data_IF_434969647302
#
_entry.id   IF_434969647302
#
_cell.length_a   1.000
_cell.length_b   1.000
_cell.length_c   1.000
_cell.angle_alpha   90.00
_cell.angle_beta   90.00
_cell.angle_gamma   90.00
#
_symmetry.space_group_name_H-M   'P 1'
#
loop_
_entity.id
_entity.type
_entity.pdbx_description
1 polymer ?
#
# COMPACT_ATOMS: atom_id res chain seq x y z
N UNK A 1 -20.85 16.98 -76.01
CA UNK A 1 -21.68 18.03 -75.21
C UNK A 1 -21.36 18.06 -74.05
N UNK A 2 -20.18 18.75 -73.99
CA UNK A 2 -20.35 20.85 -74.06
C UNK A 2 -21.00 21.10 -72.72
N UNK A 3 -20.90 22.16 -71.48
CA UNK A 3 -21.30 23.10 -71.54
C UNK A 3 -20.63 22.95 -69.52
N UNK A 4 -19.49 23.54 -68.85
CA UNK A 4 -19.39 24.82 -69.02
C UNK A 4 -20.83 26.20 -68.43
N UNK A 5 -20.49 26.15 -67.35
CA UNK A 5 -20.38 27.57 -66.50
C UNK A 5 -20.31 27.59 -65.18
N UNK A 6 -19.33 28.31 -64.71
CA UNK A 6 -19.11 29.86 -64.27
C UNK A 6 -20.28 29.79 -63.07
N UNK A 7 -20.14 30.07 -61.52
CA UNK A 7 -18.96 31.35 -61.10
C UNK A 7 -19.28 32.28 -60.55
N UNK A 8 -19.58 32.79 -59.00
CA UNK A 8 -20.03 33.99 -58.39
C UNK A 8 -18.82 33.51 -57.53
N UNK A 9 -18.29 34.95 -57.30
CA UNK A 9 -17.28 35.51 -56.05
C UNK A 9 -18.05 35.73 -54.97
N UNK A 10 -18.22 35.52 -53.60
CA UNK A 10 -18.13 36.45 -52.63
C UNK A 10 -16.74 36.73 -51.94
N UNK A 11 -16.63 38.20 -51.80
CA UNK A 11 -15.48 38.37 -51.28
C UNK A 11 -16.03 38.86 -49.49
N UNK A 12 -15.56 37.80 -48.71
CA UNK A 12 -15.85 38.73 -47.50
C UNK A 12 -14.54 39.12 -46.40
N UNK A 13 -14.57 40.07 -46.37
CA UNK A 13 -13.31 40.96 -45.34
C UNK A 13 -13.22 40.47 -43.85
N UNK A 14 -12.49 39.78 -43.38
CA UNK A 14 -12.48 39.24 -41.95
C UNK A 14 -10.40 39.48 -41.57
N UNK A 15 -10.63 40.62 -40.68
CA UNK A 15 -9.63 41.12 -39.73
C UNK A 15 -8.30 39.81 -39.41
N UNK A 16 -7.14 40.56 -39.24
CA UNK A 16 -5.79 39.65 -38.98
C UNK A 16 -6.42 39.44 -37.18
N UNK A 17 -5.91 38.43 -36.64
CA UNK A 17 -6.30 38.11 -35.27
C UNK A 17 -5.25 38.79 -34.75
N UNK A 18 -5.77 39.44 -33.33
CA UNK A 18 -5.26 40.12 -32.76
C UNK A 18 -4.49 38.95 -31.79
N UNK A 19 -3.09 38.92 -31.73
CA UNK A 19 -2.32 38.36 -30.94
C UNK A 19 -2.50 38.38 -29.48
N UNK A 20 -3.49 37.89 -28.19
CA UNK A 20 -3.42 37.65 -27.57
C UNK A 20 -2.26 37.31 -26.33
N UNK A 21 -1.09 38.28 -26.06
CA UNK A 21 -0.39 38.05 -25.35
C UNK A 21 -1.31 37.34 -23.95
N UNK A 22 -1.05 35.50 -24.05
CA UNK A 22 -0.99 35.38 -22.26
C UNK A 22 0.13 35.62 -21.89
N UNK A 23 -0.37 37.07 -21.00
CA UNK A 23 0.79 37.13 -19.59
C UNK A 23 0.39 36.41 -18.47
N UNK A 24 1.47 35.50 -18.43
CA UNK A 24 1.32 34.44 -17.52
C UNK A 24 1.71 35.11 -16.25
N UNK A 25 0.53 35.29 -15.69
CA UNK A 25 0.45 36.27 -14.28
C UNK A 25 1.18 34.85 -13.19
N UNK A 26 1.54 34.89 -12.19
CA UNK A 26 2.03 33.62 -11.54
C UNK A 26 0.80 33.56 -10.35
N UNK A 27 0.62 32.32 -10.65
CA UNK A 27 -0.99 31.98 -9.27
C UNK A 27 -0.32 31.88 -8.20
N UNK A 28 -1.39 33.46 -7.77
CA UNK A 28 -1.19 33.35 -6.47
C UNK A 28 -1.26 32.15 -5.31
N UNK A 29 -0.67 31.53 -5.00
CA UNK A 29 -0.25 30.23 -4.37
C UNK A 29 -1.04 30.75 -2.42
N UNK A 30 -2.22 30.77 -2.22
CA UNK A 30 -2.50 31.81 -1.03
C UNK A 30 -1.76 30.50 -0.20
N UNK A 31 -0.42 31.04 0.75
CA UNK A 31 0.56 30.86 1.13
C UNK A 31 -0.06 30.43 2.51
N UNK A 32 -0.20 28.82 3.13
CA UNK A 32 -0.86 28.32 4.54
C UNK A 32 0.51 28.17 5.00
N UNK A 33 0.35 28.88 6.16
CA UNK A 33 1.52 28.97 6.95
C UNK A 33 1.99 27.56 7.95
N UNK A 34 0.99 26.45 7.51
CA UNK A 34 0.44 24.81 8.56
C UNK A 34 1.16 24.00 7.58
N UNK A 35 2.12 23.73 6.66
CA UNK A 35 2.91 23.17 5.68
C UNK A 35 4.38 22.92 6.50
N UNK A 36 4.49 22.01 7.67
CA UNK A 36 6.17 22.12 8.10
C UNK A 36 7.12 21.71 7.53
N UNK A 37 6.95 20.61 6.52
CA UNK A 37 7.50 20.48 5.39
C UNK A 37 8.38 21.26 4.10
N UNK A 38 7.93 22.25 4.09
CA UNK A 38 8.20 23.75 3.50
C UNK A 38 8.92 24.73 3.88
N UNK A 39 8.45 24.81 5.61
CA UNK A 39 9.29 26.07 6.48
C UNK A 39 10.32 25.82 6.37
N UNK A 40 10.66 24.25 6.14
CA UNK A 40 12.38 24.22 6.94
C UNK A 40 13.24 24.03 5.48
N UNK A 41 12.67 23.89 4.48
CA UNK A 41 13.53 23.68 3.20
C UNK A 41 13.71 25.64 3.40
N UNK A 42 13.34 26.45 3.20
CA UNK A 42 13.72 27.96 3.35
C UNK A 42 14.42 28.03 4.57
N UNK A 43 14.60 27.58 5.82
CA UNK A 43 14.95 28.30 6.87
C UNK A 43 16.13 27.72 6.85
N UNK A 44 16.53 26.62 6.42
CA UNK A 44 17.68 26.05 5.62
C UNK A 44 18.81 26.44 5.15
N UNK A 45 17.69 27.56 3.82
CA UNK A 45 19.05 27.74 2.93
C UNK A 45 18.80 29.65 3.33
N UNK A 46 18.22 29.81 4.40
CA UNK A 46 18.25 31.61 5.02
C UNK A 46 19.44 31.34 5.89
N UNK A 47 20.42 30.50 6.14
CA UNK A 47 21.02 30.80 7.03
C UNK A 47 22.70 31.17 6.27
N UNK A 48 22.45 31.86 5.44
CA UNK A 48 24.14 33.35 5.27
C UNK A 48 24.37 33.01 6.71
N UNK A 49 25.42 32.63 7.02
CA UNK A 49 26.52 32.87 7.88
C UNK A 49 26.86 34.67 8.02
N UNK A 50 26.11 34.86 9.46
CA UNK A 50 26.11 36.36 9.29
C UNK A 50 27.72 36.70 9.79
N UNK A 51 28.85 36.08 10.14
CA UNK A 51 30.00 35.83 10.28
C UNK A 51 30.83 34.77 9.48
N UNK A 52 31.62 34.76 8.63
CA UNK A 52 32.57 34.05 7.77
C UNK A 52 33.10 33.39 8.36
N UNK A 53 33.68 33.57 9.61
CA UNK A 53 34.32 32.75 10.86
C UNK A 53 34.02 31.91 11.79
N UNK A 54 32.52 31.76 12.02
CA UNK A 54 31.87 31.23 12.80
C UNK A 54 31.76 29.49 12.07
N UNK A 55 32.34 28.49 12.42
CA UNK A 55 32.63 27.07 12.03
C UNK A 55 31.17 26.76 12.40
N UNK A 56 30.22 26.48 11.21
CA UNK A 56 29.14 25.55 11.25
C UNK A 56 28.94 24.70 12.33
N UNK A 57 28.17 25.02 13.48
CA UNK A 57 28.09 24.21 14.33
C UNK A 57 28.01 22.39 14.14
N UNK A 58 28.67 21.54 14.44
CA UNK A 58 29.09 20.10 14.14
C UNK A 58 27.92 19.26 14.23
N UNK A 59 27.12 19.84 15.12
CA UNK A 59 25.71 19.18 14.85
C UNK A 59 25.03 19.25 13.03
N UNK A 60 24.88 20.67 13.16
CA UNK A 60 24.28 20.90 11.50
C UNK A 60 25.18 20.22 9.77
N UNK A 61 26.80 20.16 10.60
CA UNK A 61 27.59 18.78 9.43
C UNK A 61 27.39 17.70 10.18
N UNK A 62 26.80 17.06 11.40
CA UNK A 62 26.25 15.81 11.25
C UNK A 62 24.63 15.48 10.85
N UNK A 63 23.60 16.96 10.92
CA UNK A 63 22.90 16.62 10.24
C UNK A 63 22.58 16.30 8.63
N UNK A 64 23.24 17.08 8.33
CA UNK A 64 23.54 17.23 6.81
C UNK A 64 24.43 16.12 6.35
N UNK A 65 25.36 15.01 6.73
CA UNK A 65 25.55 13.58 6.92
C UNK A 65 24.48 13.06 7.12
N UNK A 66 23.79 13.09 8.13
CA UNK A 66 22.54 12.52 7.94
C UNK A 66 21.81 12.28 7.27
N UNK A 67 20.85 13.39 6.63
CA UNK A 67 20.33 13.65 5.97
C UNK A 67 20.90 13.17 4.48
N UNK A 68 21.98 13.59 4.10
CA UNK A 68 22.55 13.05 3.21
C UNK A 68 22.64 11.69 2.75
N UNK A 69 23.22 10.60 3.54
CA UNK A 69 23.39 9.10 3.82
C UNK A 69 22.23 8.74 4.20
N UNK A 70 20.87 8.93 4.33
CA UNK A 70 20.03 8.64 4.65
C UNK A 70 19.04 8.73 3.21
N UNK A 71 19.07 10.30 2.38
CA UNK A 71 18.66 9.81 1.28
C UNK A 71 19.74 9.03 0.62
N UNK A 72 21.00 8.99 0.34
CA UNK A 72 21.65 7.85 -0.40
C UNK A 72 21.02 5.90 -0.21
N UNK A 73 20.95 6.29 1.39
CA UNK A 73 20.53 4.67 1.57
C UNK A 73 18.93 4.75 0.85
N UNK A 74 18.31 5.34 0.76
CA UNK A 74 17.19 5.47 0.63
C UNK A 74 17.09 5.54 -1.14
N UNK A 75 17.74 5.57 -1.49
CA UNK A 75 17.92 5.93 -3.36
C UNK A 75 18.33 4.70 -3.89
N UNK A 76 19.35 3.76 -2.60
CA UNK A 76 19.91 2.33 -2.96
C UNK A 76 18.71 1.67 -2.83
N UNK A 77 17.96 1.53 -1.70
CA UNK A 77 17.10 1.15 -1.57
C UNK A 77 15.64 0.72 -2.36
N UNK A 78 15.38 1.94 -3.15
CA UNK A 78 14.43 2.50 -4.31
C UNK A 78 14.68 1.80 -5.84
N UNK A 79 16.25 2.13 -5.63
CA UNK A 79 16.64 1.75 -7.10
C UNK A 79 16.72 -0.46 -6.94
N UNK A 80 17.12 -0.85 -5.58
CA UNK A 80 16.97 -2.45 -5.59
C UNK A 80 15.45 -2.46 -5.93
N UNK A 81 14.37 -2.23 -5.12
CA UNK A 81 13.00 -2.10 -5.33
C UNK A 81 12.59 -2.52 -6.57
N UNK A 82 12.86 -1.04 -7.36
CA UNK A 82 12.39 -0.90 -8.95
C UNK A 82 13.16 -1.79 -9.66
N UNK A 83 14.41 -2.47 -9.42
CA UNK A 83 15.07 -4.01 -10.07
C UNK A 83 14.15 -5.28 -9.82
N UNK A 84 13.43 -5.13 -8.24
CA UNK A 84 13.28 -6.44 -8.27
C UNK A 84 12.46 -6.94 -8.46
N UNK A 85 11.25 -6.12 -8.30
CA UNK A 85 9.71 -5.85 -8.80
C UNK A 85 9.32 -6.31 -9.90
N UNK A 86 9.85 -6.04 -10.92
CA UNK A 86 9.40 -6.21 -12.40
C UNK A 86 10.25 -7.73 -12.38
N UNK A 87 11.36 -8.12 -11.77
CA UNK A 87 12.09 -8.91 -12.17
C UNK A 87 11.30 -10.49 -11.65
N UNK A 88 11.30 -9.85 -10.47
CA UNK A 88 9.77 -11.23 -9.42
C UNK A 88 8.80 -11.10 -10.30
N UNK A 89 8.33 -10.31 -10.95
CA UNK A 89 6.56 -10.62 -11.43
C UNK A 89 7.28 -11.56 -12.77
N UNK A 90 8.10 -11.05 -13.52
CA UNK A 90 8.78 -11.91 -14.72
C UNK A 90 8.93 -13.44 -14.78
N UNK A 91 9.96 -13.51 -13.51
CA UNK A 91 9.97 -14.74 -12.99
C UNK A 91 9.06 -15.60 -12.28
N UNK A 92 8.15 -15.42 -11.78
CA UNK A 92 6.61 -15.31 -11.71
C UNK A 92 5.86 -16.20 -13.06
N UNK A 93 5.49 -15.23 -13.82
CA UNK A 93 4.95 -15.08 -14.83
C UNK A 93 5.88 -16.77 -15.48
N UNK A 94 7.01 -16.91 -15.74
CA UNK A 94 7.72 -17.83 -16.67
C UNK A 94 7.58 -18.47 -16.05
N UNK A 95 7.91 -18.56 -14.58
CA UNK A 95 7.57 -20.21 -14.05
C UNK A 95 6.20 -20.91 -14.29
N UNK A 96 5.25 -20.28 -14.10
CA UNK A 96 3.66 -20.48 -14.17
C UNK A 96 3.74 -21.04 -15.69
N UNK A 97 4.13 -20.14 -16.66
CA UNK A 97 4.35 -20.64 -17.77
C UNK A 97 4.76 -21.83 -18.29
N UNK A 98 5.84 -21.78 -17.71
CA UNK A 98 6.88 -23.00 -17.87
C UNK A 98 5.94 -24.47 -16.91
N UNK A 99 5.51 -24.22 -15.86
CA UNK A 99 4.53 -25.39 -15.01
C UNK A 99 3.43 -25.63 -15.58
N UNK A 100 2.81 -24.48 -16.40
CA UNK A 100 1.34 -25.06 -17.32
C UNK A 100 1.71 -25.55 -18.52
N UNK A 101 2.90 -25.69 -19.09
CA UNK A 101 3.16 -25.95 -20.46
C UNK A 101 3.11 -27.47 -20.20
N UNK A 102 3.08 -28.17 -21.56
CA UNK A 102 3.24 -29.33 -22.16
C UNK A 102 4.67 -29.97 -22.15
N UNK A 103 5.54 -29.12 -21.69
CA UNK A 103 7.37 -29.42 -21.21
C UNK A 103 7.46 -30.08 -20.02
N UNK A 104 6.36 -29.92 -19.04
CA UNK A 104 6.88 -30.78 -17.33
C UNK A 104 5.76 -31.84 -17.66
N UNK A 105 5.68 -32.47 -17.14
CA UNK A 105 4.60 -33.81 -16.58
C UNK A 105 5.23 -33.97 -14.95
N UNK A 106 4.48 -33.82 -13.85
CA UNK A 106 2.45 -33.48 -14.37
C UNK A 106 2.89 -31.91 -14.85
N UNK A 107 1.52 -31.43 -15.32
CA UNK A 107 1.67 -29.93 -15.53
C UNK A 107 0.14 -29.67 -14.75
N UNK A 108 0.46 -27.88 -14.21
CA UNK A 108 -0.21 -27.21 -13.40
C UNK A 108 -1.62 -28.02 -13.36
N UNK A 109 -2.28 -28.12 -15.06
CA UNK A 109 -3.68 -28.48 -15.12
C UNK A 109 -3.46 -30.17 -14.79
N UNK A 110 -2.96 -30.75 -14.83
CA UNK A 110 -2.88 -32.40 -14.90
C UNK A 110 -3.44 -32.72 -13.53
N UNK A 111 -2.34 -31.91 -12.72
CA UNK A 111 -2.52 -32.10 -11.14
C UNK A 111 -3.73 -31.70 -10.76
N UNK A 112 -4.14 -30.80 -10.69
CA UNK A 112 -5.66 -29.74 -10.76
C UNK A 112 -7.19 -31.05 -11.03
N UNK A 113 -7.02 -31.86 -12.44
CA UNK A 113 -7.55 -32.96 -12.87
C UNK A 113 -7.46 -33.92 -12.27
N UNK A 114 -6.26 -34.31 -11.74
CA UNK A 114 -6.00 -35.44 -10.85
C UNK A 114 -6.97 -35.12 -9.28
N UNK A 115 -6.38 -34.04 -8.81
CA UNK A 115 -7.08 -34.00 -7.40
C UNK A 115 -8.32 -33.06 -7.79
N UNK A 116 -9.17 -33.73 -8.05
CA UNK A 116 -10.84 -32.58 -8.07
C UNK A 116 -11.23 -32.26 -6.81
N UNK A 117 -11.64 -31.01 -6.29
CA UNK A 117 -12.06 -30.86 -4.70
C UNK A 117 -13.59 -30.37 -5.21
N UNK A 118 -14.41 -30.15 -3.90
CA UNK A 118 -15.49 -29.23 -4.10
C UNK A 118 -14.97 -27.94 -4.62
N UNK A 119 -13.79 -27.68 -4.34
CA UNK A 119 -13.78 -26.06 -4.16
C UNK A 119 -12.97 -25.51 -5.52
N UNK A 120 -12.74 -26.80 -6.65
CA UNK A 120 -12.02 -26.80 -7.56
C UNK A 120 -13.03 -25.82 -8.79
N UNK A 121 -12.33 -25.01 -9.41
CA UNK A 121 -13.50 -23.95 -10.42
C UNK A 121 -12.56 -24.03 -12.14
N UNK A 122 -13.72 -24.33 -12.76
CA UNK A 122 -13.28 -24.46 -14.10
C UNK A 122 -11.36 -23.79 -14.60
N UNK A 123 -10.60 -24.57 -15.16
CA UNK A 123 -9.61 -24.15 -15.66
C UNK A 123 -9.39 -22.79 -16.70
N UNK A 124 -10.94 -22.41 -17.18
CA UNK A 124 -10.44 -21.22 -18.34
C UNK A 124 -10.72 -20.12 -17.40
N UNK A 125 -12.04 -20.07 -16.10
CA UNK A 125 -12.42 -18.91 -15.37
C UNK A 125 -10.68 -18.73 -14.67
N UNK A 126 -9.98 -19.68 -14.03
CA UNK A 126 -9.00 -19.43 -13.48
C UNK A 126 -7.68 -18.90 -14.27
N UNK A 127 -7.52 -19.03 -15.76
CA UNK A 127 -6.63 -19.15 -16.44
C UNK A 127 -6.66 -17.61 -17.48
N UNK A 128 -7.98 -17.20 -17.40
CA UNK A 128 -8.79 -15.72 -17.33
C UNK A 128 -8.44 -14.77 -16.50
N UNK A 129 -8.17 -15.24 -15.17
CA UNK A 129 -8.31 -14.42 -14.03
C UNK A 129 -7.04 -13.98 -13.78
N UNK A 130 -5.87 -15.18 -13.56
CA UNK A 130 -4.43 -14.89 -13.83
C UNK A 130 -3.70 -14.26 -14.88
N UNK A 131 -4.42 -14.41 -16.22
CA UNK A 131 -3.82 -13.75 -17.78
C UNK A 131 -4.19 -12.32 -17.21
N UNK A 132 -5.66 -11.60 -16.81
CA UNK A 132 -5.35 -9.78 -16.49
C UNK A 132 -4.44 -10.37 -15.09
N UNK A 133 -4.66 -10.46 -14.14
CA UNK A 133 -3.79 -10.22 -13.25
C UNK A 133 -2.69 -10.10 -13.38
N UNK A 134 -2.14 -11.12 -14.63
CA UNK A 134 -0.19 -10.76 -14.77
C UNK A 134 -0.59 -9.32 -15.63
N UNK A 135 -1.03 -9.05 -16.64
CA UNK A 135 -1.49 -7.45 -17.02
C UNK A 135 -1.69 -6.80 -16.31
N UNK A 136 -2.14 -6.68 -14.99
CA UNK A 136 -1.99 -5.78 -14.18
C UNK A 136 -0.70 -5.81 -13.29
N UNK A 137 -0.13 -6.81 -13.16
CA UNK A 137 1.11 -6.88 -12.35
C UNK A 137 2.19 -6.04 -13.26
N UNK A 138 2.24 -6.28 -14.48
CA UNK A 138 3.02 -5.92 -16.10
C UNK A 138 2.70 -4.26 -15.66
N UNK A 139 1.30 -4.18 -15.66
CA UNK A 139 1.08 -2.58 -15.73
C UNK A 139 1.28 -2.00 -14.23
N UNK A 140 1.54 -2.57 -13.35
CA UNK A 140 1.91 -1.90 -12.02
C UNK A 140 3.88 -1.91 -12.34
N UNK A 141 4.04 -2.82 -12.85
CA UNK A 141 5.69 -3.05 -12.72
C UNK A 141 6.36 -1.34 -13.44
N UNK A 142 5.81 -1.00 -15.22
CA UNK A 142 5.91 -0.41 -15.41
C UNK A 142 5.79 1.31 -15.13
N UNK A 143 3.92 1.12 -14.16
CA UNK A 143 4.04 2.32 -13.57
C UNK A 143 4.94 2.77 -12.82
N UNK A 144 5.66 2.13 -11.40
CA UNK A 144 6.80 2.18 -11.07
C UNK A 144 8.04 2.79 -11.33
N UNK A 145 8.32 2.71 -12.88
CA UNK A 145 9.32 2.90 -13.08
C UNK A 145 8.98 4.25 -13.88
N UNK A 146 7.79 4.49 -14.37
CA UNK A 146 7.37 5.74 -15.07
C UNK A 146 6.57 6.83 -13.50
N UNK A 147 6.48 6.34 -12.66
CA UNK A 147 6.03 7.34 -11.42
C UNK A 147 6.65 8.07 -11.06
N UNK A 148 6.91 9.62 -10.95
CA UNK A 148 7.81 10.34 -10.37
C UNK A 148 7.84 11.00 -8.99
N UNK A 149 6.17 10.92 -8.46
CA UNK A 149 5.46 11.79 -7.38
C UNK A 149 6.12 11.33 -6.53
N UNK A 150 6.60 12.05 -5.37
CA UNK A 150 7.14 11.80 -3.63
C UNK A 150 6.10 10.94 -3.10
N UNK A 151 4.88 11.18 -3.19
CA UNK A 151 4.04 10.44 -2.28
C UNK A 151 3.75 8.97 -2.97
N UNK A 152 3.54 8.42 -4.26
CA UNK A 152 3.91 7.00 -4.78
C UNK A 152 4.95 6.31 -4.60
N UNK A 153 6.27 7.13 -4.33
CA UNK A 153 7.24 6.72 -3.98
C UNK A 153 7.39 6.27 -2.44
N UNK A 154 6.87 6.58 -1.73
CA UNK A 154 6.77 6.74 -0.48
C UNK A 154 6.17 5.35 -0.39
N UNK A 155 4.74 5.43 -0.48
CA UNK A 155 4.30 4.36 -0.61
C UNK A 155 4.78 2.95 -1.24
N UNK A 156 5.33 3.19 -2.17
CA UNK A 156 5.98 2.20 -2.81
C UNK A 156 6.93 1.39 -2.16
N UNK A 157 7.84 1.89 -1.42
CA UNK A 157 9.12 1.43 -0.50
C UNK A 157 9.36 1.00 0.22
N UNK A 158 7.90 1.69 1.49
CA UNK A 158 7.74 1.42 2.64
C UNK A 158 7.04 0.36 3.02
N UNK A 159 6.08 0.30 1.64
CA UNK A 159 4.80 -0.18 2.34
C UNK A 159 4.34 -1.76 1.54
N UNK A 160 5.00 -1.08 0.08
CA UNK A 160 4.54 -2.36 -1.17
C UNK A 160 5.40 -3.73 -2.35
N UNK A 161 6.31 -2.52 -2.42
CA UNK A 161 6.89 -3.44 -3.35
C UNK A 161 7.96 -4.68 -2.87
N UNK A 162 8.20 -4.85 -1.54
CA UNK A 162 9.47 -6.07 -1.13
C UNK A 162 8.43 -7.04 -0.97
N UNK A 163 7.04 -7.03 -0.18
CA UNK A 163 6.21 -7.35 0.13
C UNK A 163 5.36 -8.11 -1.20
N UNK A 164 5.20 -7.61 -1.76
CA UNK A 164 4.72 -8.13 -3.35
C UNK A 164 5.68 -8.90 -3.76
N UNK A 165 7.27 -8.32 -4.35
CA UNK A 165 8.60 -9.26 -4.67
C UNK A 165 8.39 -10.09 -3.85
N UNK A 166 8.30 -10.78 -2.39
CA UNK A 166 8.36 -11.76 -1.98
C UNK A 166 7.37 -13.15 -2.12
N UNK A 167 6.26 -12.12 -2.23
CA UNK A 167 5.10 -13.07 -2.56
C UNK A 167 4.95 -13.66 -3.94
N UNK A 168 5.75 -12.99 -4.90
CA UNK A 168 6.15 -13.97 -6.34
C UNK A 168 7.17 -14.55 -6.28
N UNK A 169 8.01 -14.60 -5.35
CA UNK A 169 8.72 -15.74 -5.34
C UNK A 169 8.62 -16.92 -4.73
N UNK A 170 7.28 -16.76 -3.60
CA UNK A 170 7.22 -17.74 -2.56
C UNK A 170 5.76 -18.36 -3.71
N UNK A 171 5.34 -17.85 -4.43
CA UNK A 171 4.28 -18.29 -5.45
C UNK A 171 4.95 -19.03 -6.66
N UNK A 172 6.45 -18.94 -6.90
CA UNK A 172 7.33 -19.69 -7.99
C UNK A 172 7.12 -21.35 -6.90
N UNK A 173 7.62 -20.64 -5.99
CA UNK A 173 8.13 -21.69 -5.15
C UNK A 173 7.15 -22.77 -4.60
N UNK A 174 5.45 -22.05 -4.66
CA UNK A 174 4.40 -23.36 -4.84
C UNK A 174 4.21 -23.70 -5.94
N UNK A 175 4.15 -22.86 -7.15
CA UNK A 175 4.54 -23.52 -8.57
C UNK A 175 4.84 -25.19 -8.68
N UNK A 176 6.25 -25.05 -7.59
CA UNK A 176 6.99 -26.55 -7.48
C UNK A 176 6.64 -27.26 -6.43
N UNK A 177 6.05 -26.66 -5.56
CA UNK A 177 5.07 -27.60 -4.89
C UNK A 177 3.95 -28.57 -5.38
N UNK A 178 3.28 -27.55 -6.18
CA UNK A 178 1.85 -28.03 -6.62
C UNK A 178 2.51 -29.32 -7.62
N UNK A 179 3.18 -29.06 -8.88
CA UNK A 179 3.96 -30.02 -9.66
C UNK A 179 4.22 -31.30 -8.93
N UNK A 180 5.28 -31.72 -7.80
CA UNK A 180 5.60 -32.26 -7.22
C UNK A 180 4.55 -33.50 -7.00
N UNK A 181 2.82 -33.33 -6.87
CA UNK A 181 2.03 -34.01 -6.44
C UNK A 181 2.21 -34.95 -5.63
N UNK A 182 2.91 -34.74 -4.39
CA UNK A 182 3.05 -35.71 -3.43
C UNK A 182 2.45 -34.76 -2.26
N UNK A 183 2.29 -35.57 -1.27
CA UNK A 183 0.93 -35.32 0.03
C UNK A 183 1.94 -34.30 0.53
N UNK A 184 3.22 -34.55 0.92
CA UNK A 184 4.40 -33.36 1.67
C UNK A 184 4.55 -32.18 1.15
N UNK A 185 4.29 -32.17 -0.23
CA UNK A 185 4.30 -30.87 -0.91
C UNK A 185 3.17 -30.48 -1.04
N UNK A 186 2.45 -30.90 -0.77
CA UNK A 186 0.91 -30.13 -0.79
C UNK A 186 0.73 -29.45 0.70
N UNK A 187 1.52 -30.26 1.41
CA UNK A 187 1.52 -29.21 3.09
C UNK A 187 2.29 -28.18 2.48
N UNK A 188 3.19 -28.10 2.79
CA UNK A 188 4.30 -27.16 2.41
C UNK A 188 3.95 -26.15 1.37
N UNK A 189 3.01 -26.85 0.20
CA UNK A 189 2.24 -25.60 -0.78
C UNK A 189 1.45 -24.97 0.16
N UNK A 190 0.40 -25.75 1.04
CA UNK A 190 -0.64 -24.94 1.78
C UNK A 190 0.38 -23.90 2.56
N UNK A 191 1.19 -24.35 3.27
CA UNK A 191 2.04 -23.13 4.47
C UNK A 191 2.50 -22.22 3.36
N UNK A 192 3.32 -22.22 2.04
CA UNK A 192 3.67 -21.12 1.48
C UNK A 192 2.48 -20.42 0.75
N UNK A 193 1.01 -20.67 0.71
CA UNK A 193 -0.04 -19.90 -0.08
C UNK A 193 -0.74 -19.03 1.30
N UNK A 194 -0.16 -19.72 2.71
CA UNK A 194 -0.98 -19.16 3.98
C UNK A 194 0.30 -17.86 3.93
N UNK A 195 1.46 -17.86 3.97
CA UNK A 195 2.72 -17.08 4.07
C UNK A 195 2.21 -15.97 2.74
N UNK A 196 2.17 -16.48 1.68
CA UNK A 196 1.52 -15.59 0.42
C UNK A 196 -0.05 -14.76 0.78
N UNK A 197 -0.57 -15.02 1.54
CA UNK A 197 -1.90 -14.86 1.67
C UNK A 197 -1.89 -13.54 2.91
N UNK A 198 -0.70 -13.93 4.29
CA UNK A 198 -0.39 -13.14 5.51
C UNK A 198 -0.16 -11.88 4.74
N UNK A 199 1.34 -11.83 3.84
CA UNK A 199 1.90 -10.79 3.37
C UNK A 199 1.15 -9.60 2.00
N UNK A 200 -0.42 -10.47 1.57
CA UNK A 200 -0.92 -9.83 0.69
C UNK A 200 -1.88 -9.07 1.31
N UNK A 201 -2.60 -9.47 2.59
CA UNK A 201 -3.66 -9.20 3.18
C UNK A 201 -2.91 -8.03 4.06
N UNK A 202 -1.77 -7.83 4.74
CA UNK A 202 -0.84 -6.85 5.49
C UNK A 202 -0.42 -5.85 4.38
N UNK A 203 -0.50 -6.25 3.08
CA UNK A 203 -0.31 -4.95 2.27
C UNK A 203 -1.65 -4.06 1.74
N UNK A 204 -2.43 -5.36 1.72
CA UNK A 204 -4.33 -4.55 1.32
C UNK A 204 -4.79 -3.99 2.68
N UNK A 205 -4.47 -4.36 3.53
CA UNK A 205 -5.01 -3.56 4.93
C UNK A 205 -3.66 -1.46 4.68
N UNK A 206 -2.76 -2.43 4.99
CA UNK A 206 -1.33 -0.51 4.63
C UNK A 206 -2.36 0.04 3.72
N UNK A 207 -2.77 -0.87 2.48
CA UNK A 207 -3.35 0.40 1.54
C UNK A 207 -4.36 0.97 1.62
N UNK A 208 -5.54 -0.35 2.44
CA UNK A 208 -6.78 0.61 2.70
C UNK A 208 -6.54 1.42 3.92
N UNK A 209 -5.47 1.53 4.68
CA UNK A 209 -5.45 2.66 5.93
C UNK A 209 -4.53 3.54 5.68
N UNK A 210 -3.36 3.42 5.08
CA UNK A 210 -3.02 4.54 4.63
C UNK A 210 -2.50 5.59 3.91
N UNK A 211 -3.19 4.99 2.60
CA UNK A 211 -2.74 4.98 1.02
C UNK A 211 -4.26 4.87 0.25
N UNK A 212 -5.46 5.48 1.22
CA UNK A 212 -6.85 4.85 0.41
C UNK A 212 -7.18 5.73 -0.51
N UNK A 213 -7.61 5.02 -1.62
CA UNK A 213 -7.91 5.28 -3.19
C UNK A 213 -8.62 6.68 -3.40
N UNK A 214 -8.07 7.43 -4.12
CA UNK A 214 -8.74 8.65 -4.02
C UNK A 214 -8.68 8.69 -5.61
N UNK A 215 -10.06 9.34 -6.05
CA UNK A 215 -11.04 9.03 -7.32
C UNK A 215 -10.06 10.07 -8.06
N UNK A 216 -9.60 10.87 -7.79
CA UNK A 216 -8.46 11.98 -8.63
C UNK A 216 -7.17 11.19 -9.30
N UNK A 217 -7.20 10.51 -8.96
CA UNK A 217 -5.87 9.12 -9.40
C UNK A 217 -6.08 7.67 -9.79
N UNK A 218 -7.31 7.48 -10.62
CA UNK A 218 -7.80 6.19 -11.25
C UNK A 218 -6.83 5.39 -11.58
N UNK A 219 -5.40 5.59 -12.28
CA UNK A 219 -4.71 4.79 -12.69
C UNK A 219 -3.80 4.21 -11.03
N UNK A 220 -3.32 5.48 -10.31
CA UNK A 220 -2.74 4.46 -9.02
C UNK A 220 -3.87 3.62 -8.60
N UNK A 221 -4.95 3.91 -8.35
CA UNK A 221 -5.71 2.72 -7.55
C UNK A 221 -6.21 1.33 -8.57
N UNK A 222 -6.27 1.43 -10.53
CA UNK A 222 -5.79 0.60 -11.02
C UNK A 222 -4.56 -0.60 -10.96
N UNK A 223 -3.53 0.11 -10.84
CA UNK A 223 -2.09 -0.30 -11.25
C UNK A 223 -1.35 -0.62 -10.15
N UNK A 224 -1.92 -0.04 -8.30
CA UNK A 224 -1.48 -0.11 -6.79
C UNK A 224 -2.28 -0.85 -6.64
N UNK A 225 -3.87 -0.58 -6.64
CA UNK A 225 -4.65 -1.64 -5.62
C UNK A 225 -5.10 -2.48 -6.37
N UNK A 226 -5.56 -2.94 -7.44
CA UNK A 226 -6.45 -3.53 -7.73
C UNK A 226 -5.20 -5.28 -8.00
N UNK A 227 -4.11 -5.18 -8.44
CA UNK A 227 -3.60 -6.37 -8.76
C UNK A 227 -3.20 -7.11 -7.43
N UNK A 228 -2.86 -6.26 -6.37
CA UNK A 228 -3.13 -7.03 -4.76
C UNK A 228 -4.11 -7.21 -4.68
N UNK A 229 -5.17 -6.74 -4.72
CA UNK A 229 -6.49 -7.53 -3.91
C UNK A 229 -6.75 -8.61 -4.99
N UNK A 230 -6.74 -8.49 -6.08
CA UNK A 230 -6.71 -9.93 -7.14
C UNK A 230 -6.56 -10.78 -6.46
N UNK A 231 -4.84 -10.39 -6.82
CA UNK A 231 -3.91 -11.86 -5.87
C UNK A 231 -4.43 -12.14 -4.78
N UNK A 232 -4.54 -11.06 -3.74
CA UNK A 232 -5.46 -12.10 -2.27
C UNK A 232 -6.37 -12.60 -2.15
N UNK A 233 -7.96 -12.24 -3.25
CA UNK A 233 -8.63 -12.44 -3.53
C UNK A 233 -8.63 -14.06 -4.08
N UNK A 234 -8.04 -14.64 -4.85
CA UNK A 234 -7.29 -15.87 -5.83
C UNK A 234 -7.05 -16.46 -4.93
N UNK A 235 -5.91 -16.18 -3.83
CA UNK A 235 -5.14 -16.62 -2.86
C UNK A 235 -5.95 -17.59 -1.79
N UNK A 236 -6.63 -16.73 -1.38
CA UNK A 236 -7.62 -16.72 0.27
C UNK A 236 -8.81 -17.34 -0.53
N UNK A 237 -9.21 -17.38 -1.73
CA UNK A 237 -10.93 -17.89 -1.83
C UNK A 237 -10.50 -19.16 -2.72
N UNK A 238 -9.60 -19.34 -2.97
CA UNK A 238 -9.60 -20.59 -3.88
C UNK A 238 -8.18 -21.06 -3.99
N UNK A 239 -6.64 -20.69 -4.40
CA UNK A 239 -5.92 -21.32 -4.38
C UNK A 239 -5.46 -21.98 -2.79
N UNK A 240 -5.55 -21.77 -1.51
CA UNK A 240 -5.15 -21.96 -0.47
C UNK A 240 -5.96 -22.89 0.22
N UNK A 241 -7.26 -22.85 -0.20
CA UNK A 241 -8.42 -24.24 0.19
C UNK A 241 -8.32 -24.69 -0.60
N UNK A 242 -7.90 -24.65 -2.22
CA UNK A 242 -8.20 -25.98 -2.80
C UNK A 242 -6.81 -26.96 -2.52
N UNK A 243 -5.74 -26.05 -2.08
CA UNK A 243 -4.05 -26.54 -1.66
C UNK A 243 -4.75 -27.43 -0.16
N UNK A 244 -5.18 -26.96 0.08
CA UNK A 244 -5.54 -27.69 1.90
C UNK A 244 -6.16 -28.91 1.89
N UNK A 245 -7.33 -28.94 0.98
CA UNK A 245 -8.34 -29.98 0.79
C UNK A 245 -7.16 -31.15 -0.25
N UNK A 246 -6.61 -31.21 -1.24
CA UNK A 246 -5.34 -31.67 -1.32
C UNK A 246 -3.97 -32.54 -0.37
N UNK A 247 -4.21 -31.31 0.55
CA UNK A 247 -3.29 -31.90 1.66
C UNK A 247 -3.94 -32.60 2.92
N UNK A 248 -5.47 -32.30 2.75
CA UNK A 248 -5.40 -33.01 4.08
C UNK A 248 -6.40 -34.46 2.91
N UNK A 249 -6.21 -34.51 1.74
CA UNK A 249 -6.79 -35.91 1.21
C UNK A 249 -8.26 -36.09 1.21
N UNK A 250 -9.06 -34.67 0.98
CA UNK A 250 -10.08 -34.36 0.88
C UNK A 250 -10.71 -34.13 -0.32
N UNK A 251 -10.07 -34.71 -1.86
CA UNK A 251 -9.71 -34.56 -2.96
C UNK A 251 -10.41 -36.21 -3.50
N UNK A 252 -11.08 -36.18 -4.54
CA UNK A 252 -11.09 -37.35 -5.32
C UNK A 252 -9.72 -38.29 -5.37
N UNK A 253 -8.47 -37.58 -5.67
CA UNK A 253 -7.23 -38.24 -6.30
C UNK A 253 -6.71 -39.28 -4.89
N UNK A 254 -7.04 -38.64 -3.86
CA UNK A 254 -6.56 -39.53 -2.41
C UNK A 254 -7.65 -40.60 -2.13
N UNK A 255 -8.70 -40.41 -2.29
CA UNK A 255 -9.33 -41.89 -1.89
C UNK A 255 -10.63 -41.72 -2.70
N UNK A 256 -10.78 -41.48 -4.04
CA UNK A 256 -12.37 -41.53 -4.45
C UNK A 256 -13.60 -40.54 -3.61
N UNK A 257 -14.97 -40.87 -4.21
CA UNK A 257 -15.89 -40.31 -4.11
C UNK A 257 -16.11 -40.14 -2.24
N UNK A 258 -15.62 -41.49 -1.53
CA UNK A 258 -15.92 -41.12 0.10
C UNK A 258 -14.84 -40.12 0.67
N UNK A 259 -13.96 -39.80 0.16
CA UNK A 259 -12.88 -38.86 0.37
C UNK A 259 -13.55 -37.34 0.42
N UNK A 260 -13.72 -37.46 -1.07
CA UNK A 260 -14.74 -36.01 -1.90
C UNK A 260 -15.73 -36.02 -0.45
N UNK A 261 -16.60 -36.67 -0.35
CA UNK A 261 -18.24 -36.60 0.48
C UNK A 261 -17.02 -35.84 2.14
N UNK A 262 -16.28 -36.51 2.62
CA UNK A 262 -15.58 -36.00 3.74
C UNK A 262 -15.54 -34.06 3.61
N UNK A 263 -14.99 -33.62 2.36
CA UNK A 263 -14.64 -32.21 2.34
C UNK A 263 -15.81 -31.34 2.23
N UNK A 264 -17.19 -32.32 1.99
CA UNK A 264 -18.09 -31.16 1.36
C UNK A 264 -18.81 -30.46 2.72
N UNK A 265 -18.75 -30.59 3.78
CA UNK A 265 -19.23 -29.32 5.12
C UNK A 265 -17.93 -28.55 5.35
N UNK A 266 -17.15 -29.28 5.82
CA UNK A 266 -15.55 -27.91 5.41
C UNK A 266 -15.95 -26.97 3.97
N UNK A 267 -16.12 -27.61 2.93
CA UNK A 267 -16.24 -27.05 1.38
C UNK A 267 -17.09 -25.53 1.84
N UNK A 268 -18.62 -26.48 2.12
CA UNK A 268 -19.37 -25.06 2.78
C UNK A 268 -19.07 -24.49 3.40
N UNK A 269 -18.67 -24.92 4.73
CA UNK A 269 -18.66 -23.87 5.60
C UNK A 269 -17.46 -22.66 5.61
N UNK A 270 -16.59 -23.03 4.74
CA UNK A 270 -15.29 -21.89 3.83
C UNK A 270 -16.07 -20.79 2.65
N UNK A 271 -16.58 -22.01 2.03
CA UNK A 271 -17.40 -20.88 0.76
C UNK A 271 -18.66 -20.02 1.44
N UNK A 272 -19.30 -20.48 2.87
CA UNK A 272 -20.07 -19.60 3.35
C UNK A 272 -19.50 -18.20 4.10
N UNK A 273 -18.69 -19.02 5.21
CA UNK A 273 -17.79 -18.10 5.64
C UNK A 273 -17.21 -17.22 5.35
N UNK A 274 -16.18 -17.31 4.12
CA UNK A 274 -15.12 -16.44 3.29
C UNK A 274 -16.11 -15.86 2.46
N UNK A 275 -17.54 -16.00 2.19
CA UNK A 275 -18.36 -15.12 1.69
C UNK A 275 -18.94 -14.50 2.88
N UNK A 276 -19.51 -14.72 3.72
CA UNK A 276 -20.08 -13.50 5.15
C UNK A 276 -18.52 -12.54 5.35
N UNK A 277 -17.12 -12.95 5.75
CA UNK A 277 -16.65 -12.37 5.82
C UNK A 277 -15.67 -11.26 4.62
N UNK A 278 -15.91 -11.78 3.41
CA UNK A 278 -16.04 -10.64 2.57
C UNK A 278 -16.78 -9.42 2.22
N UNK A 279 -17.89 -10.38 2.28
CA UNK A 279 -19.04 -8.90 2.42
C UNK A 279 -19.30 -8.12 3.40
N UNK A 280 -18.53 -8.51 4.83
CA UNK A 280 -18.38 -7.45 6.10
C UNK A 280 -17.22 -6.94 5.51
N UNK A 281 -15.98 -7.35 5.15
CA UNK A 281 -15.26 -6.34 4.55
C UNK A 281 -15.43 -5.34 3.71
N UNK A 282 -16.05 -5.72 2.29
CA UNK A 282 -17.18 -4.97 1.32
C UNK A 282 -17.62 -4.03 1.87
N UNK A 283 -18.55 -4.02 2.69
CA UNK A 283 -19.44 -3.43 3.27
C UNK A 283 -18.37 -2.15 4.06
N UNK A 284 -17.60 -2.63 4.86
CA UNK A 284 -16.15 -1.84 5.29
C UNK A 284 -16.00 -0.60 4.88
N UNK A 285 -15.12 -1.28 3.80
CA UNK A 285 -14.42 -0.78 2.67
C UNK A 285 -15.22 0.36 1.45
N UNK A 286 -15.93 -0.46 0.72
CA UNK A 286 -16.96 -0.11 -0.29
C UNK A 286 -15.68 -0.81 -1.44
N UNK A 287 -15.04 -1.96 -1.43
CA UNK A 287 -13.94 -2.03 -2.29
C UNK A 287 -14.81 -2.81 -2.92
N UNK A 288 -14.75 -2.46 -4.50
CA UNK A 288 -15.52 -3.03 -5.77
C UNK A 288 -14.26 -3.69 -6.29
N UNK A 289 -13.10 -4.01 -6.42
CA UNK A 289 -12.23 -4.63 -6.55
C UNK A 289 -12.34 -6.37 -6.23
N UNK A 290 -12.70 -6.22 -4.32
CA UNK A 290 -12.71 -7.27 -4.01
C UNK A 290 -14.20 -8.11 -4.13
N UNK A 291 -15.29 -7.35 -4.67
CA UNK A 291 -16.66 -7.56 -5.21
C UNK A 291 -16.36 -8.40 -6.40
N UNK A 292 -15.90 -8.00 -7.39
CA UNK A 292 -15.65 -8.20 -8.53
C UNK A 292 -15.03 -9.58 -8.45
N UNK A 293 -13.76 -9.61 -7.94
CA UNK A 293 -12.68 -10.45 -8.33
C UNK A 293 -13.65 -11.71 -7.40
N UNK A 294 -14.21 -11.56 -6.43
CA UNK A 294 -14.74 -12.61 -5.65
C UNK A 294 -16.39 -13.31 -6.44
N UNK A 295 -16.88 -12.39 -6.71
CA UNK A 295 -18.00 -13.22 -7.47
C UNK A 295 -17.79 -13.64 -8.87
N UNK A 296 -16.66 -13.56 -9.31
CA UNK A 296 -16.21 -14.20 -10.62
C UNK A 296 -16.02 -15.31 -10.62
N UNK A 297 -14.81 -15.73 -9.26
CA UNK A 297 -14.22 -16.87 -8.66
C UNK A 297 -15.61 -17.98 -8.49
N UNK A 298 -16.54 -16.99 -7.70
CA UNK A 298 -17.52 -17.95 -7.66
C UNK A 298 -18.86 -18.05 -8.47
N UNK A 299 -18.76 -17.34 -10.31
CA UNK A 299 -19.32 -18.05 -11.06
C UNK A 299 -18.53 -19.05 -11.58
N UNK A 300 -16.68 -18.71 -11.52
CA UNK A 300 -16.45 -19.98 -11.88
C UNK A 300 -16.32 -21.24 -11.44
N UNK A 301 -16.86 -21.30 -10.10
CA UNK A 301 -17.22 -22.44 -9.33
C UNK A 301 -18.70 -23.39 -9.51
N UNK A 302 -19.59 -22.22 -9.88
CA UNK A 302 -20.72 -22.17 -10.27
C UNK A 302 -20.57 -22.88 -12.02
N UNK A 303 -20.22 -22.44 -13.11
CA UNK A 303 -20.01 -22.91 -14.52
C UNK A 303 -19.79 -24.55 -14.67
N UNK A 304 -19.02 -25.31 -13.60
CA UNK A 304 -18.92 -26.50 -13.49
C UNK A 304 -20.08 -27.17 -13.04
N UNK A 305 -21.01 -27.91 -14.41
CA UNK A 305 -22.69 -28.52 -13.82
C UNK A 305 -22.13 -29.71 -13.66
N UNK A 306 -21.28 -30.12 -13.64
CA UNK A 306 -20.82 -31.94 -13.95
C UNK A 306 -18.90 -31.52 -13.56
N UNK A 307 -18.91 -32.32 -12.03
CA UNK A 307 -17.26 -32.81 -11.60
C UNK A 307 -17.05 -33.27 -12.77
N UNK A 308 -15.92 -33.49 -13.97
CA UNK A 308 -15.40 -34.76 -15.16
C UNK A 308 -14.75 -35.29 -14.27
N UNK A 309 -15.73 -36.30 -13.64
CA UNK A 309 -14.55 -37.32 -12.56
C UNK A 309 -13.72 -38.16 -13.75
N UNK A 310 -12.54 -38.58 -13.08
CA UNK A 310 -11.17 -38.66 -13.77
C UNK A 310 -11.71 -40.12 -14.57
N UNK A 311 -11.71 -40.05 -16.28
CA UNK A 311 -12.13 -40.82 -17.12
C UNK A 311 -12.97 -40.62 -18.70
N UNK A 312 -12.96 -39.20 -18.12
CA UNK A 312 -13.76 -38.77 -19.24
C UNK A 312 -15.40 -39.43 -19.08
N UNK A 313 -16.09 -40.03 -18.61
CA UNK A 313 -17.34 -39.79 -18.57
C UNK A 313 -18.16 -38.86 -18.01
N UNK A 314 -18.91 -38.19 -19.09
CA UNK A 314 -19.48 -37.14 -18.99
C UNK A 314 -20.78 -36.68 -18.42
N UNK A 315 -20.61 -38.22 -17.77
CA UNK A 315 -21.83 -38.82 -16.27
C UNK A 315 -21.25 -37.55 -14.72
N UNK A 316 -20.42 -36.72 -15.21
CA UNK A 316 -20.03 -36.33 -13.69
C UNK A 316 -21.24 -35.81 -12.59
N UNK A 317 -20.80 -36.26 -11.60
CA UNK A 317 -21.73 -36.25 -10.60
C UNK A 317 -21.87 -34.93 -10.37
N UNK A 318 -23.51 -34.05 -10.03
CA UNK A 318 -23.86 -32.96 -9.88
C UNK A 318 -23.06 -32.21 -8.57
N UNK A 319 -22.88 -31.33 -8.71
CA UNK A 319 -22.48 -30.62 -7.29
C UNK A 319 -23.72 -30.46 -6.32
N UNK A 320 -22.83 -31.20 -5.02
CA UNK A 320 -23.94 -31.25 -3.98
C UNK A 320 -24.76 -29.99 -3.69
N UNK A 321 -26.27 -29.78 -3.72
CA UNK A 321 -26.80 -28.84 -3.31
C UNK A 321 -26.94 -27.70 -2.65
N UNK A 322 -26.27 -28.28 -1.20
CA UNK A 322 -25.66 -27.50 0.00
C UNK A 322 -24.64 -26.46 -0.46
N UNK A 323 -23.49 -27.12 -0.99
CA UNK A 323 -22.35 -26.38 -1.51
C UNK A 323 -22.90 -25.49 -2.61
N UNK A 324 -23.65 -25.62 -3.87
CA UNK A 324 -24.05 -24.41 -4.94
C UNK A 324 -24.94 -23.39 -3.95
N UNK A 325 -26.03 -23.91 -3.56
CA UNK A 325 -26.65 -22.67 -2.54
C UNK A 325 -25.98 -21.73 -1.22
N UNK A 326 -24.23 -21.92 -0.72
CA UNK A 326 -23.76 -21.65 -0.37
C UNK A 326 -22.70 -20.26 -1.18
N UNK A 327 -22.75 -20.82 -2.37
CA UNK A 327 -21.81 -20.23 -3.37
C UNK A 327 -23.16 -18.79 -4.23
N UNK A 328 -24.57 -19.45 -4.13
CA UNK A 328 -25.43 -18.25 -4.55
C UNK A 328 -25.40 -17.44 -3.65
N UNK A 329 -25.39 -17.77 -2.63
CA UNK A 329 -25.65 -17.27 -0.51
C UNK A 329 -24.10 -15.87 -1.20
N UNK A 330 -23.03 -16.86 -0.80
CA UNK A 330 -21.57 -15.45 -0.86
C UNK A 330 -21.82 -14.60 -2.22
N UNK A 331 -22.01 -15.09 -3.38
CA UNK A 331 -22.75 -13.98 -4.48
C UNK A 331 -23.33 -13.18 -3.86
N UNK A 332 -24.83 -13.52 -3.52
CA UNK A 332 -25.72 -12.37 -3.31
C UNK A 332 -25.32 -11.58 -2.16
N UNK A 333 -24.68 -12.36 -0.71
CA UNK A 333 -24.01 -11.37 0.35
C UNK A 333 -23.16 -10.02 -0.05
N UNK A 334 -22.29 -10.87 -1.15
CA UNK A 334 -21.22 -9.77 -1.57
C UNK A 334 -21.76 -8.69 -2.37
N UNK A 335 -22.51 -9.28 -3.48
CA UNK A 335 -23.19 -8.08 -4.09
C UNK A 335 -23.80 -7.01 -2.91
N UNK A 336 -25.02 -7.44 -2.07
CA UNK A 336 -26.00 -6.57 -1.46
C UNK A 336 -25.29 -5.89 -0.54
N UNK A 337 -23.80 -6.37 0.16
CA UNK A 337 -23.06 -5.80 0.90
C UNK A 337 -22.36 -4.19 0.05
N UNK A 338 -21.60 -4.59 -1.65
CA UNK A 338 -21.42 -3.35 -2.02
C UNK A 338 -22.42 -2.32 -2.40
N UNK A 339 -23.77 -3.19 -2.54
CA UNK A 339 -24.64 -1.63 -2.89
C UNK A 339 -25.20 -1.14 -1.68
N UNK A 340 -25.42 -1.79 -0.59
CA UNK A 340 -25.35 -1.04 1.35
C UNK A 340 -23.97 -0.32 1.73
N UNK A 341 -23.16 -0.88 0.93
CA UNK A 341 -21.78 0.25 1.69
C UNK A 341 -21.93 1.61 0.25
N UNK A 342 -22.57 1.79 -0.51
CA UNK A 342 -22.11 2.87 -1.31
C UNK A 342 -23.77 3.65 -0.87
N UNK A 343 -24.76 2.97 -0.95
CA UNK A 343 -25.91 3.36 -0.24
C UNK A 343 -25.63 4.19 0.93
N UNK A 344 -24.98 3.84 2.27
CA UNK A 344 -24.50 4.02 3.51
C UNK A 344 -23.37 5.08 3.26
N UNK A 345 -23.00 5.16 2.09
CA UNK A 345 -21.71 6.29 1.71
C UNK A 345 -22.41 7.74 1.28
N UNK A 346 -23.33 7.50 0.55
CA UNK A 346 -24.04 8.56 0.07
C UNK A 346 -24.94 8.94 0.94
N UNK A 347 -25.42 8.02 1.94
CA UNK A 347 -26.05 8.53 3.53
C UNK A 347 -25.40 9.50 4.06
N UNK A 348 -24.24 9.12 4.65
CA UNK A 348 -23.51 9.33 5.53
C UNK A 348 -22.88 11.06 4.81
N UNK A 349 -22.70 10.77 3.62
CA UNK A 349 -22.23 12.55 3.13
C UNK A 349 -23.56 13.34 3.36
N UNK A 350 -24.80 13.25 2.96
CA UNK A 350 -25.51 13.97 3.28
C UNK A 350 -25.72 14.41 4.33
N UNK A 351 -25.25 13.82 5.46
CA UNK A 351 -25.85 13.57 7.13
C UNK A 351 -24.46 14.80 7.23
N UNK A 352 -23.27 14.36 6.84
CA UNK A 352 -22.15 15.43 6.92
C UNK A 352 -22.48 16.93 6.55
N UNK A 353 -22.97 17.12 5.00
CA UNK A 353 -23.43 18.42 4.62
C UNK A 353 -24.54 19.31 5.86
N UNK A 354 -25.51 18.54 6.73
CA UNK A 354 -26.45 18.88 7.26
C UNK A 354 -25.56 19.70 8.47
N UNK A 355 -24.86 19.16 8.71
CA UNK A 355 -24.29 19.47 10.43
C UNK A 355 -23.33 20.48 10.08
N UNK A 356 -23.21 21.28 9.02
CA UNK A 356 -22.36 22.19 8.96
C UNK A 356 -23.49 23.42 9.79
N UNK A 357 -23.49 23.58 10.87
CA UNK A 357 -24.17 24.62 11.49
C UNK A 357 -23.10 26.04 10.64
N UNK A 358 -24.33 26.61 10.00
CA UNK A 358 -23.33 28.04 9.99
C UNK A 358 -22.71 28.56 10.82
N UNK A 359 -21.38 28.81 10.51
CA UNK A 359 -20.70 29.10 11.40
C UNK A 359 -21.46 30.54 11.46
N UNK A 360 -22.02 30.85 13.11
CA UNK A 360 -22.64 32.18 13.38
C UNK A 360 -21.07 33.73 13.36
N UNK A 361 -21.73 34.14 12.62
CA UNK A 361 -20.91 35.70 12.88
C UNK A 361 -20.18 35.81 14.08
N UNK A 362 -20.72 35.30 15.37
CA UNK A 362 -19.89 35.55 16.26
C UNK A 362 -18.92 34.63 16.53
N UNK A 363 -18.65 33.26 16.39
CA UNK A 363 -18.19 31.99 16.28
C UNK A 363 -16.59 32.10 14.86
N UNK A 364 -17.26 32.84 14.01
CA UNK A 364 -16.36 33.22 13.27
C UNK A 364 -15.02 34.21 13.98
N UNK A 365 -15.99 35.47 14.13
CA UNK A 365 -15.20 36.52 15.16
C UNK A 365 -14.46 35.82 16.44
N UNK A 366 -14.84 35.25 17.10
CA UNK A 366 -14.27 34.42 18.09
C UNK A 366 -13.04 33.21 17.56
N UNK A 367 -12.91 32.99 16.70
CA UNK A 367 -12.32 31.95 15.71
C UNK A 367 -11.03 32.88 15.43
N UNK A 368 -11.09 33.75 14.68
CA UNK A 368 -10.02 34.80 14.01
C UNK A 368 -9.51 35.81 15.26
N UNK A 369 -10.41 36.30 16.96
CA UNK A 369 -9.50 36.62 17.88
C UNK A 369 -8.88 35.34 18.73
N UNK A 370 -9.24 33.96 18.07
CA UNK A 370 -8.42 33.12 19.17
C UNK A 370 -7.16 33.01 18.12
N UNK A 371 -7.13 33.16 16.70
CA UNK A 371 -5.91 32.80 15.48
C UNK A 371 -5.12 33.94 16.41
N UNK A 372 -5.65 35.34 15.97
CA UNK A 372 -4.96 36.84 16.57
C UNK A 372 -4.42 36.41 17.76
N UNK A 373 -5.31 36.33 18.72
CA UNK A 373 -4.38 35.96 20.37
C UNK A 373 -3.04 35.01 20.36
N UNK A 374 -3.39 33.62 19.41
CA UNK A 374 -1.85 33.11 19.42
C UNK A 374 -0.85 33.37 18.04
N UNK A 375 -1.33 33.85 17.63
CA UNK A 375 -0.50 34.61 16.83
C UNK A 375 0.56 35.82 17.64
N UNK A 376 0.04 37.01 18.50
CA UNK A 376 0.29 37.92 19.65
C UNK A 376 1.14 37.12 20.57
N UNK A 377 1.11 35.78 21.17
CA UNK A 377 1.65 34.96 21.88
C UNK A 377 3.06 34.72 21.39
N UNK A 378 3.14 34.41 20.08
CA UNK A 378 4.05 33.19 19.41
C UNK A 378 5.04 34.74 18.96
N UNK A 379 4.54 35.95 18.65
CA UNK A 379 5.34 37.34 18.46
C UNK A 379 5.63 37.68 19.99
N UNK A 380 5.13 37.26 20.92
CA UNK A 380 5.82 37.93 22.29
C UNK A 380 6.83 36.98 22.80
N UNK A 381 7.02 35.76 22.28
CA UNK A 381 7.58 34.47 22.68
C UNK A 381 8.73 34.64 21.82
N UNK A 382 9.01 34.76 20.67
CA UNK A 382 9.73 35.64 19.84
C UNK A 382 10.79 36.57 19.91
N UNK A 383 9.98 37.57 20.37
CA UNK A 383 10.79 38.72 21.10
C UNK A 383 11.41 38.65 22.36
N UNK A 384 11.11 38.01 23.49
CA UNK A 384 11.53 37.40 24.63
C UNK A 384 13.05 36.61 24.45
N UNK A 385 12.75 35.88 22.92
CA UNK A 385 14.00 35.17 22.89
C UNK A 385 15.04 35.97 22.43
N UNK A 386 14.50 36.77 21.17
CA UNK A 386 15.56 38.03 21.00
C UNK A 386 16.08 38.93 22.00
N UNK A 387 15.66 39.02 22.78
CA UNK A 387 15.89 40.00 23.94
C UNK A 387 17.00 39.23 24.68
N UNK A 388 16.74 38.05 25.63
CA UNK A 388 17.47 36.81 26.07
C UNK A 388 19.04 37.01 24.99
N UNK A 389 18.66 36.70 24.20
CA UNK A 389 19.78 36.46 23.31
C UNK A 389 20.77 37.78 23.22
N UNK A 390 19.97 38.85 23.02
CA UNK A 390 20.49 40.10 23.05
C UNK A 390 21.70 40.51 24.45
N UNK A 391 21.06 39.98 25.51
CA UNK A 391 21.61 39.83 26.89
C UNK A 391 22.67 39.04 26.78
N UNK A 392 22.75 37.87 26.68
CA UNK A 392 24.12 36.79 26.68
C UNK A 392 24.78 37.26 25.83
N UNK A 393 24.68 38.31 24.67
CA UNK A 393 25.83 38.22 23.52
C UNK A 393 26.60 39.84 24.98
N UNK A 394 25.78 40.48 25.58
CA UNK A 394 26.37 41.50 26.23
C UNK A 394 27.36 41.59 27.13
N UNK A 395 26.72 40.14 27.94
CA UNK A 395 27.42 39.46 28.71
C UNK A 395 28.87 39.30 28.63
N UNK A 396 28.99 38.30 27.43
CA UNK A 396 30.06 37.72 27.23
C UNK A 396 31.05 38.78 26.25
N UNK A 397 30.94 39.96 25.88
CA UNK A 397 31.65 40.92 25.57
C UNK A 397 32.74 41.44 26.81
N UNK A 398 31.87 41.64 28.07
CA UNK A 398 32.15 42.36 29.04
C UNK A 398 33.52 41.51 29.89
N UNK A 399 32.97 40.15 29.24
CA UNK A 399 34.31 39.41 30.77
C UNK A 399 35.27 39.14 29.97
N UNK A 400 35.93 39.31 28.52
CA UNK A 400 36.92 39.19 27.80
C UNK A 400 37.86 39.74 27.63
N UNK A 401 37.57 41.44 28.46
CA UNK A 401 38.20 42.51 28.52
C UNK A 401 39.22 43.20 29.96
N UNK A 402 39.23 42.44 30.90
CA UNK A 402 39.98 41.94 31.96
C UNK A 402 40.59 40.98 32.57
N UNK A 403 41.83 40.42 32.09
CA UNK A 403 42.76 39.94 33.40
C UNK A 403 44.03 39.79 32.14
N UNK A 404 44.82 40.70 32.27
CA UNK A 404 46.15 39.77 32.04
C UNK A 404 47.12 40.39 33.15
N UNK A 405 48.22 39.41 33.85
CA UNK A 405 49.40 39.92 33.95
C UNK A 405 50.09 38.79 34.08
N UNK A 406 51.29 38.56 33.31
CA UNK A 406 52.30 37.92 33.52
C UNK A 406 52.80 37.50 34.53
N UNK A 407 52.96 35.70 34.41
CA UNK A 407 54.15 34.96 33.97
C UNK A 407 55.24 35.04 34.79
N UNK A 408 56.38 33.75 34.64
CA UNK A 408 57.34 33.14 35.05
C UNK A 408 56.86 32.15 36.51
N UNK A 409 57.54 30.99 35.45
CA UNK A 409 58.28 29.43 36.05
C UNK A 409 58.21 29.19 37.72
N UNK A 410 58.80 28.04 38.00
CA UNK A 410 58.85 26.79 37.60
C UNK A 410 57.66 25.39 38.34
N UNK A 411 57.95 24.14 38.26
CA UNK A 411 58.36 22.98 38.99
C UNK A 411 58.41 22.32 38.55
N UNK A 412 58.94 21.14 37.63
CA UNK A 412 59.12 19.56 38.35
C UNK A 412 57.85 18.77 38.86
N UNK A 413 57.23 17.56 37.75
CA UNK A 413 57.53 16.28 38.38
C UNK A 413 56.36 15.54 39.21
N UNK A 414 55.58 14.35 38.19
CA UNK A 414 55.43 13.07 39.65
C UNK A 414 54.16 13.27 39.81
N UNK A 415 53.41 12.41 40.02
CA UNK A 415 53.40 10.77 39.60
C UNK A 415 52.16 10.67 40.07
N UNK A 416 51.22 9.39 39.49
CA UNK A 416 51.00 8.40 40.26
C UNK A 416 49.70 8.94 41.26
N UNK A 417 48.13 8.27 40.07
CA UNK A 417 47.60 6.53 41.09
C UNK A 417 46.11 7.11 41.58
N UNK A 418 45.31 7.09 41.89
CA UNK A 418 44.07 5.83 42.43
C UNK A 418 42.98 6.39 43.00
N UNK A 419 42.39 5.34 42.81
CA UNK A 419 41.11 5.32 43.83
C UNK A 419 39.71 5.78 43.49
N UNK A 420 38.98 4.73 42.52
CA UNK A 420 37.57 4.15 42.55
C UNK A 420 37.02 4.50 44.07
N UNK A 421 35.38 3.99 44.47
CA UNK A 421 34.70 4.31 43.54
C UNK A 421 33.41 4.73 44.32
N UNK A 422 32.35 5.06 43.59
CA UNK A 422 30.68 4.79 43.81
C UNK A 422 29.84 5.59 44.99
N UNK A 423 28.54 5.61 44.73
CA UNK A 423 27.49 5.83 43.91
C UNK A 423 25.94 6.23 44.98
N UNK A 424 24.99 7.43 44.04
CA UNK A 424 23.65 7.23 44.45
C UNK A 424 22.92 7.32 43.45
N UNK A 425 22.31 6.15 43.41
CA UNK A 425 20.77 5.60 43.43
C UNK A 425 19.59 6.67 43.62
N UNK A 426 18.75 6.67 42.25
CA UNK A 426 17.27 7.18 42.49
C UNK A 426 16.71 6.19 41.81
N UNK A 427 16.36 5.39 41.96
CA UNK A 427 14.98 4.20 41.53
C UNK A 427 13.67 5.10 41.62
N UNK A 428 12.21 5.51 40.39
CA UNK A 428 11.30 5.68 40.79
C UNK A 428 10.42 4.40 40.45
N UNK A 429 10.08 3.91 41.42
CA UNK A 429 8.37 3.12 40.85
C UNK A 429 7.23 2.95 42.25
N UNK A 430 6.57 3.23 41.47
CA UNK A 430 5.40 3.04 42.08
C UNK A 430 3.70 3.55 41.81
N UNK A 431 3.12 2.19 41.14
CA UNK A 431 1.48 2.85 40.52
C UNK A 431 0.85 1.80 40.14
N UNK A 432 -0.04 0.39 40.60
CA UNK A 432 -0.56 -0.36 40.55
C UNK A 432 -1.02 -0.95 41.60
N UNK A 433 -2.43 -1.53 41.58
CA UNK A 433 -3.53 -1.40 41.58
C UNK A 433 -4.27 -1.17 41.99
N UNK A 434 -5.89 -0.94 41.69
CA UNK A 434 -7.45 -1.02 42.01
C UNK A 434 -7.95 -1.72 40.89
N UNK A 435 -8.94 -2.60 41.95
CA UNK A 435 -10.38 -3.46 42.09
C UNK A 435 -11.37 -2.70 41.51
N UNK A 436 -12.45 -3.11 40.27
CA UNK A 436 -13.77 -3.23 40.64
C UNK A 436 -14.06 -4.49 39.44
#
# INVERSE_FOLDING_TARGET
MTGSNSGQQQQQNSRPPTQQRHSNAPVDYIFRPEDPEHSDQYRADSEVPSNPNLRASGLSQRYHQLSSTMDAQETKSLTRMQILTPLSVLLQMGVMILCGSKLIKPNLQQVSRRHPTYLSVQDSFVLLYWAVLYILLIGFSVFLLLSRTPETKKALVHGVGTRLALSNYLMVLWAVFWILDRPITFILGTVTLGVIAALLFFNSLVLALKYPPSPRHPLDWLFIHVPIKMFLVITIQYDFFQQLFMALGWDFGSGGHQALLKGLWPGFGIVAGLGALSSLWIFATADLTWTVAGVYLNIGLLWHKHFSLVGGRDDGEPRPAPLTAAIILSISLQIVALIASVAWKRIRARQEGRIALPITPEEEAAAYRAEAERNARLAHQRQQLADADATATATTTAASAASRPTDIADEEAAAESSGQPAPTKVTRKLGSPTKK
#
